data_IF_203975539869
#
_entry.id   IF_203975539869
#
_cell.length_a   1.000
_cell.length_b   1.000
_cell.length_c   1.000
_cell.angle_alpha   90.00
_cell.angle_beta   90.00
_cell.angle_gamma   90.00
#
_symmetry.space_group_name_H-M   'P 1'
#
loop_
_entity.id
_entity.type
_entity.pdbx_description
1 polymer ?
#
# COMPACT_ATOMS: atom_id res chain seq x y z
N UNK A 1 54.09 -80.84 60.86
CA UNK A 1 53.60 -81.35 59.26
C UNK A 1 53.08 -80.00 59.07
N UNK A 2 54.06 -79.70 57.91
CA UNK A 2 53.78 -77.93 57.26
C UNK A 2 53.33 -78.36 56.10
N UNK A 3 52.07 -78.23 55.53
CA UNK A 3 51.65 -77.83 54.44
C UNK A 3 51.81 -76.52 53.38
N UNK A 4 52.89 -76.74 52.60
CA UNK A 4 53.18 -75.45 51.97
C UNK A 4 52.27 -75.41 50.82
N UNK A 5 51.83 -74.17 50.37
CA UNK A 5 50.16 -74.06 49.74
C UNK A 5 50.86 -73.41 48.67
N UNK A 6 51.40 -74.03 47.34
CA UNK A 6 51.80 -72.59 46.29
C UNK A 6 50.61 -72.23 45.45
N UNK A 7 49.75 -71.49 46.15
CA UNK A 7 48.53 -70.49 44.93
C UNK A 7 50.01 -69.87 43.52
N UNK A 8 49.63 -70.24 42.15
CA UNK A 8 50.52 -69.74 40.93
C UNK A 8 49.75 -68.48 40.77
N UNK A 9 50.52 -67.36 40.89
CA UNK A 9 50.34 -66.40 39.36
C UNK A 9 48.96 -65.79 38.96
N UNK A 10 48.34 -64.88 39.49
CA UNK A 10 47.60 -63.55 39.18
C UNK A 10 48.06 -62.71 38.37
N UNK A 11 47.26 -63.23 37.12
CA UNK A 11 47.83 -62.20 36.17
C UNK A 11 47.39 -60.73 36.66
N UNK A 12 48.27 -59.59 35.89
CA UNK A 12 47.59 -58.48 36.20
C UNK A 12 45.92 -58.00 35.20
N UNK A 13 45.66 -57.46 36.23
CA UNK A 13 44.39 -57.10 35.53
C UNK A 13 44.54 -55.56 34.48
N UNK A 14 44.36 -55.74 33.50
CA UNK A 14 44.49 -54.06 32.50
C UNK A 14 43.26 -53.10 33.56
N UNK A 15 43.14 -52.58 34.02
CA UNK A 15 41.96 -51.57 34.05
C UNK A 15 41.01 -51.54 32.62
N UNK A 16 39.96 -51.41 32.68
CA UNK A 16 38.64 -51.13 31.15
C UNK A 16 39.40 -49.47 31.09
N UNK A 17 39.50 -49.18 29.51
CA UNK A 17 39.80 -48.69 29.22
C UNK A 17 38.81 -47.89 29.00
N UNK A 18 38.02 -46.73 29.48
CA UNK A 18 37.12 -45.75 29.66
C UNK A 18 37.23 -45.67 27.92
N UNK A 19 35.82 -46.01 27.12
CA UNK A 19 35.48 -45.20 25.88
C UNK A 19 34.76 -44.08 26.31
N UNK A 20 35.66 -42.85 26.55
CA UNK A 20 34.86 -41.59 26.36
C UNK A 20 33.68 -41.26 25.07
N UNK A 21 32.70 -41.00 25.36
CA UNK A 21 31.72 -40.78 24.40
C UNK A 21 32.11 -40.56 22.92
N UNK A 22 31.60 -41.36 21.80
CA UNK A 22 32.09 -40.69 20.53
C UNK A 22 31.47 -39.45 20.62
N UNK A 23 32.79 -38.27 19.75
CA UNK A 23 31.94 -37.19 20.34
C UNK A 23 30.54 -37.41 19.57
N UNK A 24 28.90 -37.26 19.70
CA UNK A 24 28.32 -37.23 18.79
C UNK A 24 28.08 -35.61 18.65
N UNK A 25 28.18 -35.29 17.45
CA UNK A 25 28.25 -34.26 17.13
C UNK A 25 26.82 -33.87 17.05
N UNK A 26 26.44 -32.70 18.11
CA UNK A 26 25.22 -31.98 18.53
C UNK A 26 24.69 -31.30 17.73
N UNK A 27 23.91 -31.58 16.49
CA UNK A 27 23.33 -31.20 15.63
C UNK A 27 22.10 -29.56 16.13
N UNK A 28 21.74 -29.82 17.01
CA UNK A 28 20.78 -28.87 17.81
C UNK A 28 21.13 -27.32 17.58
N UNK A 29 21.87 -26.66 17.58
CA UNK A 29 22.37 -25.63 16.91
C UNK A 29 21.72 -25.40 15.38
N UNK A 30 22.54 -26.09 14.91
CA UNK A 30 22.60 -26.00 13.65
C UNK A 30 20.99 -25.96 13.30
N UNK A 31 20.02 -27.15 13.63
CA UNK A 31 18.59 -27.33 13.33
C UNK A 31 17.98 -25.72 13.70
N UNK A 32 18.52 -25.17 14.89
CA UNK A 32 17.54 -24.51 15.64
C UNK A 32 18.34 -23.02 14.60
N UNK A 33 19.54 -23.11 14.29
CA UNK A 33 19.52 -22.06 13.50
C UNK A 33 19.25 -21.59 11.72
N UNK A 34 18.60 -23.41 11.50
CA UNK A 34 17.93 -23.15 9.61
C UNK A 34 16.53 -22.87 10.85
N UNK A 35 15.61 -23.52 11.48
CA UNK A 35 14.69 -23.08 11.64
C UNK A 35 14.24 -21.33 12.01
N UNK A 36 15.27 -20.58 12.65
CA UNK A 36 14.79 -19.04 12.45
C UNK A 36 15.32 -18.46 11.64
N UNK A 37 15.93 -18.99 10.78
CA UNK A 37 16.45 -18.45 9.34
C UNK A 37 14.87 -18.36 8.60
N UNK A 38 14.38 -19.63 9.02
CA UNK A 38 13.26 -20.48 7.54
C UNK A 38 11.86 -19.19 8.59
N UNK A 39 11.97 -18.99 9.83
CA UNK A 39 10.73 -18.35 10.77
C UNK A 39 10.80 -17.21 9.98
N UNK A 40 12.13 -16.44 10.42
CA UNK A 40 12.36 -14.86 9.57
C UNK A 40 11.94 -14.63 8.12
N UNK A 41 12.09 -15.58 7.30
CA UNK A 41 11.81 -15.60 5.97
C UNK A 41 10.35 -15.67 5.98
N UNK A 42 9.73 -16.61 6.75
CA UNK A 42 8.56 -16.77 6.57
C UNK A 42 7.69 -15.66 7.54
N UNK A 43 7.83 -14.59 8.68
CA UNK A 43 7.51 -13.64 8.96
C UNK A 43 7.84 -12.12 8.26
N UNK A 44 9.01 -12.06 7.36
CA UNK A 44 9.60 -11.33 5.88
C UNK A 44 8.47 -11.62 5.13
N UNK A 45 8.12 -12.65 4.43
CA UNK A 45 7.13 -12.71 3.61
C UNK A 45 5.09 -12.45 3.68
N UNK A 46 5.22 -12.91 4.71
CA UNK A 46 3.88 -12.79 5.74
C UNK A 46 3.71 -11.11 5.99
N UNK A 47 4.75 -10.83 6.13
CA UNK A 47 4.95 -9.27 6.18
C UNK A 47 4.48 -8.02 5.26
N UNK A 48 5.34 -8.89 3.99
CA UNK A 48 5.33 -8.28 2.72
C UNK A 48 4.17 -8.66 2.09
N UNK A 49 3.57 -9.40 2.53
CA UNK A 49 2.51 -9.71 1.30
C UNK A 49 1.06 -9.34 2.44
N UNK A 50 1.44 -8.57 3.44
CA UNK A 50 0.47 -7.67 4.09
C UNK A 50 0.25 -6.03 3.78
N UNK A 51 1.05 -5.61 2.48
CA UNK A 51 1.12 -4.52 2.24
C UNK A 51 -0.29 -4.33 1.43
N UNK A 52 -1.07 -3.31 2.51
CA UNK A 52 -2.48 -3.01 1.67
C UNK A 52 -2.71 -2.58 0.20
N UNK A 53 -3.20 -3.72 -0.38
CA UNK A 53 -3.62 -3.04 -1.92
C UNK A 53 -4.12 -1.86 -2.13
N UNK A 54 -3.39 -0.85 -3.29
CA UNK A 54 -4.76 0.33 -3.39
C UNK A 54 -5.72 -0.04 -4.06
N UNK A 55 -6.70 0.33 -3.65
CA UNK A 55 -8.05 0.17 -4.42
C UNK A 55 -8.70 1.42 -4.52
N UNK A 56 -8.27 2.55 -4.52
CA UNK A 56 -9.07 3.98 -4.51
C UNK A 56 -8.60 4.95 -5.59
N UNK A 57 -9.56 4.88 -6.09
CA UNK A 57 -9.32 6.27 -7.37
C UNK A 57 -10.07 7.49 -6.86
N UNK A 58 -9.05 8.49 -6.44
CA UNK A 58 -9.58 9.75 -6.06
C UNK A 58 -10.11 10.80 -6.82
N UNK A 59 -10.89 10.94 -7.10
CA UNK A 59 -11.72 11.82 -7.33
C UNK A 59 -11.30 13.54 -6.93
N UNK A 60 -10.66 14.36 -7.15
CA UNK A 60 -10.06 15.74 -6.92
C UNK A 60 -9.92 17.25 -7.87
N UNK A 61 -10.09 17.96 -7.75
CA UNK A 61 -9.91 19.22 -7.60
C UNK A 61 -10.81 20.38 -6.96
N UNK A 62 -11.12 21.81 -7.74
CA UNK A 62 -11.74 22.60 -7.44
C UNK A 62 -12.92 22.60 -6.79
N UNK A 63 -14.02 23.45 -6.27
CA UNK A 63 -15.32 23.22 -6.09
C UNK A 63 -15.93 23.95 -7.84
N UNK A 64 -16.96 23.70 -7.68
CA UNK A 64 -18.09 23.50 -9.38
C UNK A 64 -17.32 22.76 -10.55
N UNK A 65 -15.87 22.17 -10.02
CA UNK A 65 -15.49 21.52 -11.33
C UNK A 65 -16.41 20.45 -12.14
N UNK A 66 -17.64 20.20 -11.24
CA UNK A 66 -18.33 19.02 -11.77
C UNK A 66 -18.11 17.41 -11.42
N UNK A 67 -16.84 17.47 -10.01
CA UNK A 67 -16.24 15.95 -9.23
C UNK A 67 -17.65 15.15 -9.39
N UNK A 68 -18.80 15.86 -8.46
CA UNK A 68 -19.61 15.23 -7.87
C UNK A 68 -20.60 14.58 -9.21
N UNK A 69 -21.04 15.05 -9.87
CA UNK A 69 -21.61 15.13 -11.31
C UNK A 69 -20.93 13.95 -11.82
N UNK A 70 -19.65 14.04 -12.17
CA UNK A 70 -18.91 13.01 -12.54
C UNK A 70 -19.19 11.40 -12.16
N UNK A 71 -18.98 12.07 -10.32
CA UNK A 71 -19.38 10.50 -9.14
C UNK A 71 -20.68 9.88 -9.86
N UNK A 72 -21.74 10.73 -9.38
CA UNK A 72 -22.87 10.58 -9.64
C UNK A 72 -23.02 9.31 -11.14
N UNK A 73 -22.93 9.99 -12.34
CA UNK A 73 -22.99 9.73 -13.53
C UNK A 73 -22.01 8.44 -13.71
N UNK A 74 -20.78 8.27 -13.19
CA UNK A 74 -19.80 6.73 -13.13
C UNK A 74 -20.37 5.47 -11.94
N UNK A 75 -21.01 5.88 -11.22
CA UNK A 75 -21.29 5.35 -9.92
C UNK A 75 -22.73 4.44 -9.85
N UNK A 76 -23.76 5.59 -10.23
CA UNK A 76 -25.21 5.82 -10.11
C UNK A 76 -26.19 5.73 -11.33
N UNK A 77 -25.09 6.10 -12.30
CA UNK A 77 -25.49 5.85 -14.19
C UNK A 77 -26.73 7.30 -14.37
N UNK A 78 -26.66 8.09 -13.24
CA UNK A 78 -27.81 9.14 -13.50
C UNK A 78 -27.28 10.52 -13.17
N UNK A 79 -27.72 11.45 -13.81
CA UNK A 79 -26.96 12.71 -13.61
C UNK A 79 -28.25 13.44 -12.46
N UNK A 80 -27.45 14.18 -11.27
CA UNK A 80 -28.69 14.80 -10.40
C UNK A 80 -28.35 16.13 -9.95
N UNK A 81 -28.34 17.10 -10.01
CA UNK A 81 -27.90 18.30 -9.55
C UNK A 81 -27.07 18.34 -8.53
N UNK A 82 -25.99 18.25 -8.20
CA UNK A 82 -24.81 18.59 -7.35
C UNK A 82 -24.99 19.87 -6.63
N UNK A 83 -24.21 19.92 -5.34
CA UNK A 83 -24.10 21.00 -4.77
C UNK A 83 -23.34 20.82 -3.94
N UNK A 84 -22.51 22.00 -3.34
CA UNK A 84 -20.79 21.83 -2.34
C UNK A 84 -20.86 20.96 -1.72
N UNK A 85 -20.09 19.66 -1.94
CA UNK A 85 -20.40 18.91 -0.87
C UNK A 85 -19.32 19.20 0.70
N UNK A 86 -20.06 18.65 1.58
CA UNK A 86 -19.67 18.94 2.91
C UNK A 86 -19.12 17.30 3.16
N UNK A 87 -18.70 15.97 2.46
CA UNK A 87 -18.34 15.03 3.17
C UNK A 87 -17.77 14.21 1.67
N UNK A 88 -17.12 13.22 1.89
CA UNK A 88 -16.65 12.34 0.50
C UNK A 88 -18.02 11.53 0.41
N UNK A 89 -18.11 11.01 -0.75
CA UNK A 89 -18.70 10.18 -1.72
C UNK A 89 -18.14 8.63 -1.79
N UNK A 90 -18.56 7.59 -1.60
CA UNK A 90 -17.91 6.20 -1.80
C UNK A 90 -18.60 5.76 -2.82
N UNK A 91 -18.46 5.24 -3.94
CA UNK A 91 -19.18 4.67 -5.01
C UNK A 91 -18.03 3.14 -5.31
N UNK A 92 -18.41 2.08 -5.94
CA UNK A 92 -17.88 0.84 -6.28
C UNK A 92 -17.90 0.72 -7.66
N UNK A 93 -17.01 0.75 -8.55
CA UNK A 93 -16.81 0.56 -9.95
C UNK A 93 -16.43 -0.73 -10.40
N UNK A 94 -17.15 -1.38 -11.10
CA UNK A 94 -16.66 -2.58 -11.40
C UNK A 94 -16.33 -2.40 -12.68
N UNK A 95 -14.71 -2.68 -13.09
CA UNK A 95 -14.18 -2.56 -14.43
C UNK A 95 -13.53 -4.21 -14.72
N UNK A 96 -13.14 -4.19 -15.70
CA UNK A 96 -12.64 -5.46 -16.63
C UNK A 96 -11.77 -5.98 -15.49
N UNK A 97 -10.79 -5.74 -15.16
CA UNK A 97 -10.06 -6.05 -14.12
C UNK A 97 -10.15 -5.95 -13.04
N UNK A 98 -11.28 -5.95 -12.57
CA UNK A 98 -11.61 -5.81 -10.93
C UNK A 98 -12.21 -5.07 -10.29
N UNK A 99 -12.77 -4.60 -8.88
CA UNK A 99 -13.37 -3.86 -8.36
C UNK A 99 -12.57 -2.60 -7.93
N UNK A 100 -13.08 -1.64 -8.04
CA UNK A 100 -12.38 -0.23 -7.65
C UNK A 100 -13.51 0.66 -7.08
N UNK A 101 -12.78 1.47 -5.91
CA UNK A 101 -13.41 2.09 -5.19
C UNK A 101 -13.10 3.94 -5.71
N UNK A 102 -14.11 4.12 -6.18
CA UNK A 102 -14.58 6.02 -6.44
C UNK A 102 -14.32 6.76 -4.90
N UNK A 103 -13.60 7.46 -5.02
CA UNK A 103 -13.66 8.63 -3.82
C UNK A 103 -13.83 9.75 -4.35
N UNK A 104 -15.10 10.38 -4.10
CA UNK A 104 -15.59 12.03 -4.50
C UNK A 104 -15.03 13.09 -3.20
N UNK A 105 -13.46 13.88 -3.73
CA UNK A 105 -13.48 14.64 -2.50
C UNK A 105 -14.00 15.70 -2.42
N UNK A 106 -14.70 16.70 -1.54
CA UNK A 106 -14.78 17.78 -1.22
C UNK A 106 -13.81 19.07 -2.22
N UNK A 107 -14.56 19.69 -3.05
CA UNK A 107 -13.59 20.53 -3.41
C UNK A 107 -13.29 21.92 -2.94
N UNK A 108 -14.03 22.31 -1.50
CA UNK A 108 -14.03 23.49 -0.93
C UNK A 108 -12.63 23.29 -0.16
N UNK A 109 -11.63 24.50 -0.55
CA UNK A 109 -10.80 24.73 -0.06
C UNK A 109 -10.01 24.83 1.33
N UNK A 110 -10.90 24.67 2.37
CA UNK A 110 -11.34 23.88 4.22
C UNK A 110 -11.39 22.81 4.32
N UNK A 111 -11.97 21.99 3.30
CA UNK A 111 -11.73 20.49 3.41
C UNK A 111 -10.98 20.01 2.61
N UNK A 112 -10.70 20.06 1.17
CA UNK A 112 -10.31 19.69 0.27
C UNK A 112 -8.77 18.73 1.38
N UNK A 113 -8.00 19.52 1.75
CA UNK A 113 -6.37 19.05 2.22
C UNK A 113 -7.13 17.85 3.56
N UNK A 114 -7.85 18.01 4.59
CA UNK A 114 -8.39 16.79 4.90
C UNK A 114 -8.72 15.59 4.84
N UNK A 115 -9.48 15.80 3.79
CA UNK A 115 -10.23 14.75 3.03
C UNK A 115 -9.20 13.94 2.26
N UNK A 116 -8.39 14.66 1.10
CA UNK A 116 -6.89 13.85 0.60
C UNK A 116 -5.95 13.37 1.53
N UNK A 117 -5.93 13.91 2.99
CA UNK A 117 -4.88 13.41 3.65
C UNK A 117 -5.28 12.15 3.89
N UNK A 118 -6.67 11.65 4.40
CA UNK A 118 -7.39 10.57 4.48
C UNK A 118 -7.27 9.35 4.05
N UNK A 119 -7.26 9.66 2.68
CA UNK A 119 -7.61 8.82 1.16
C UNK A 119 -6.31 8.46 0.48
N UNK A 120 -5.24 9.18 0.67
CA UNK A 120 -4.10 9.13 0.16
C UNK A 120 -3.08 7.65 -0.27
N UNK A 121 -2.99 7.51 1.15
CA UNK A 121 -2.79 5.86 1.10
C UNK A 121 -3.31 5.01 0.85
N UNK A 122 -4.69 4.90 0.50
CA UNK A 122 -5.37 3.80 -0.45
C UNK A 122 -5.20 4.23 -1.96
N UNK A 123 -4.99 5.61 -2.31
CA UNK A 123 -5.19 5.93 -3.55
C UNK A 123 -4.02 4.91 -4.41
N UNK A 124 -4.90 4.42 -5.78
CA UNK A 124 -4.17 3.93 -6.90
C UNK A 124 -4.05 4.63 -8.01
N UNK A 125 -5.14 5.76 -7.90
CA UNK A 125 -4.87 6.84 -8.80
C UNK A 125 -5.62 7.75 -8.98
N UNK A 126 -5.55 8.85 -9.63
CA UNK A 126 -5.86 10.25 -9.14
C UNK A 126 -6.92 10.81 -10.58
N UNK A 127 -7.90 10.97 -10.16
CA UNK A 127 -8.27 12.16 -11.16
C UNK A 127 -8.50 13.64 -10.90
N UNK A 128 -7.78 14.34 -11.57
CA UNK A 128 -8.19 15.69 -11.16
C UNK A 128 -9.07 16.45 -12.00
N UNK A 129 -10.28 16.97 -11.78
CA UNK A 129 -10.84 17.43 -12.73
C UNK A 129 -11.22 19.11 -12.63
N UNK A 130 -10.90 19.65 -13.64
CA UNK A 130 -10.88 21.25 -13.91
C UNK A 130 -11.94 21.60 -14.82
N UNK A 131 -12.58 22.47 -14.10
CA UNK A 131 -13.43 23.73 -15.27
C UNK A 131 -12.71 24.37 -16.26
N UNK A 132 -13.39 23.65 -17.43
CA UNK A 132 -12.48 24.04 -18.83
C UNK A 132 -13.25 25.72 -19.25
N UNK A 133 -14.44 26.41 -18.38
CA UNK A 133 -14.73 27.28 -18.19
C UNK A 133 -14.25 28.29 -18.24
N UNK A 134 -13.88 27.69 -15.79
CA UNK A 134 -13.26 29.06 -15.16
C UNK A 134 -12.03 28.72 -15.10
N UNK A 135 -11.10 27.32 -15.38
CA UNK A 135 -9.34 27.53 -15.04
C UNK A 135 -8.76 28.61 -15.63
N UNK A 136 -9.72 29.97 -16.96
CA UNK A 136 -8.46 31.09 -17.09
C UNK A 136 -7.90 32.03 -15.64
N UNK A 137 -9.12 32.16 -14.83
CA UNK A 137 -9.58 32.80 -13.99
C UNK A 137 -9.08 32.14 -12.63
N UNK A 138 -9.23 30.63 -12.61
CA UNK A 138 -8.71 30.34 -11.29
C UNK A 138 -7.42 29.05 -11.48
N UNK A 139 -6.72 29.94 -12.26
CA UNK A 139 -5.36 29.01 -12.87
C UNK A 139 -4.31 28.94 -11.60
N UNK A 140 -3.88 29.75 -10.88
CA UNK A 140 -3.37 29.95 -9.70
C UNK A 140 -4.17 28.93 -8.35
N UNK A 141 -5.58 28.79 -8.06
CA UNK A 141 -5.85 27.85 -7.27
C UNK A 141 -5.51 26.35 -7.58
N UNK A 142 -5.98 26.00 -9.16
CA UNK A 142 -5.90 25.06 -9.82
C UNK A 142 -4.74 24.56 -9.51
N UNK A 143 -3.55 25.47 -10.25
CA UNK A 143 -2.12 25.21 -10.11
C UNK A 143 -1.35 24.57 -8.81
N UNK A 144 -1.88 25.67 -7.80
CA UNK A 144 -1.32 25.28 -6.46
C UNK A 144 -2.07 24.49 -6.01
N UNK A 145 -3.27 23.74 -6.10
CA UNK A 145 -3.50 22.55 -5.70
C UNK A 145 -3.20 20.95 -6.44
N UNK A 146 -2.95 21.37 -7.47
CA UNK A 146 -2.32 20.48 -8.38
C UNK A 146 -0.94 19.91 -8.04
N UNK A 147 -0.10 21.12 -7.74
CA UNK A 147 0.64 20.84 -7.10
C UNK A 147 1.00 20.40 -5.82
N UNK A 148 0.26 20.56 -4.76
CA UNK A 148 0.20 20.37 -3.72
C UNK A 148 -0.27 18.56 -3.42
N UNK A 149 -0.81 18.05 -4.96
CA UNK A 149 -1.38 16.60 -4.64
C UNK A 149 -0.02 16.27 -5.54
N UNK A 150 0.44 16.59 -6.67
CA UNK A 150 1.88 16.16 -7.32
C UNK A 150 2.79 15.94 -6.21
N UNK A 151 3.35 16.63 -5.47
CA UNK A 151 4.14 16.80 -3.81
C UNK A 151 4.23 15.77 -3.13
N UNK A 152 2.83 15.21 -2.93
CA UNK A 152 2.99 14.26 -2.01
C UNK A 152 3.29 12.86 -2.24
N UNK A 153 4.41 12.36 -1.49
CA UNK A 153 5.06 10.97 -1.68
C UNK A 153 4.29 9.94 -1.99
N UNK A 154 3.05 10.00 -1.27
CA UNK A 154 2.09 8.84 -1.61
C UNK A 154 1.36 8.61 -2.97
N UNK A 155 1.37 10.09 -3.48
CA UNK A 155 0.87 10.48 -5.17
C UNK A 155 2.00 10.44 -6.06
N UNK A 156 3.39 10.84 -5.83
CA UNK A 156 4.16 10.76 -6.42
C UNK A 156 4.60 9.88 -7.68
N UNK A 157 3.98 8.84 -7.34
CA UNK A 157 4.91 7.68 -8.65
C UNK A 157 3.14 6.91 -9.14
N UNK A 158 2.14 7.63 -8.44
CA UNK A 158 0.52 7.42 -9.22
C UNK A 158 0.31 7.54 -10.64
N UNK A 159 -0.37 6.99 -11.33
CA UNK A 159 -0.70 7.39 -12.18
C UNK A 159 -1.88 8.88 -12.08
N UNK A 160 -1.58 10.15 -12.59
CA UNK A 160 -2.85 11.43 -12.39
C UNK A 160 -3.24 11.67 -13.60
N UNK A 161 -4.49 11.56 -13.71
CA UNK A 161 -5.33 11.99 -15.16
C UNK A 161 -6.21 13.65 -14.96
N UNK A 162 -5.83 14.45 -15.86
CA UNK A 162 -6.70 15.69 -15.61
C UNK A 162 -7.37 15.70 -16.61
N UNK A 163 -8.64 15.97 -15.57
CA UNK A 163 -9.80 15.84 -16.75
C UNK A 163 -10.44 17.00 -16.98
N UNK A 164 -10.30 18.01 -18.27
CA UNK A 164 -11.00 18.88 -18.78
C UNK A 164 -12.52 18.80 -18.95
N UNK A 165 -13.23 19.11 -17.78
CA UNK A 165 -14.63 18.91 -17.78
C UNK A 165 -15.62 20.07 -18.41
N UNK A 166 -16.50 20.49 -18.92
CA UNK A 166 -17.90 20.99 -19.26
C UNK A 166 -17.75 21.81 -20.48
N UNK A 167 -16.74 20.80 -21.47
CA UNK A 167 -16.27 20.56 -22.51
C UNK A 167 -17.64 21.27 -23.57
N UNK A 168 -18.84 20.95 -23.16
CA UNK A 168 -20.12 21.44 -24.04
C UNK A 168 -20.43 22.93 -23.90
N UNK A 169 -19.60 24.08 -22.88
CA UNK A 169 -19.41 25.54 -23.02
C UNK A 169 -19.13 25.82 -23.65
N UNK A 170 -19.52 27.55 -24.28
CA UNK A 170 -18.64 27.86 -25.53
C UNK A 170 -17.62 28.56 -25.13
N UNK A 171 -17.33 28.91 -23.87
CA UNK A 171 -16.29 29.53 -23.28
C UNK A 171 -15.05 27.98 -22.76
N UNK A 172 -15.12 26.99 -22.83
CA UNK A 172 -14.52 26.18 -22.89
C UNK A 172 -13.08 26.48 -23.21
N UNK A 173 -11.80 25.69 -22.63
CA UNK A 173 -11.11 25.93 -23.42
C UNK A 173 -10.09 24.50 -23.04
N UNK A 174 -9.74 23.85 -24.62
CA UNK A 174 -9.06 22.46 -24.84
C UNK A 174 -7.77 22.24 -23.74
N UNK A 175 -7.26 20.95 -23.96
CA UNK A 175 -6.15 20.56 -23.05
C UNK A 175 -4.92 21.61 -22.96
N UNK A 176 -4.66 22.01 -24.50
CA UNK A 176 -3.47 22.81 -24.48
C UNK A 176 -2.88 24.30 -24.12
N UNK A 177 -4.13 24.39 -22.72
CA UNK A 177 -3.72 25.53 -21.69
C UNK A 177 -3.15 24.87 -20.26
N UNK A 178 -3.06 23.51 -20.35
CA UNK A 178 -2.14 22.74 -19.25
C UNK A 178 -0.97 22.26 -19.70
N UNK A 179 -0.05 22.85 -18.82
CA UNK A 179 1.10 22.13 -19.36
C UNK A 179 2.03 22.41 -17.92
N UNK A 180 2.33 20.60 -18.06
CA UNK A 180 3.18 20.23 -16.86
C UNK A 180 4.22 19.91 -16.78
#
# INVERSE_FOLDING_TARGET
MEKINRNPGGKPSVPPVASGPAGELDMTPIWLAVIVVFVTIMLLWVWKRKRSARTDVLLTGLCDSGKTLLFSQLVLGEEKESFTSIKENLGVLQTTSGELRLVDIPGHERLRGKFFDQYKNLTKAVIFVVDSVTVQKEIRDVADFLYTILADKAIANLPVVILCNKQDETLAKGDGVIKI
#
